data_IF_745859761086
#
_entry.id   IF_745859761086
#
_cell.length_a   1.000
_cell.length_b   1.000
_cell.length_c   1.000
_cell.angle_alpha   90.00
_cell.angle_beta   90.00
_cell.angle_gamma   90.00
#
_symmetry.space_group_name_H-M   'P 1'
#
loop_
_entity.id
_entity.type
_entity.pdbx_description
1 polymer ?
#
# COMPACT_ATOMS: atom_id res chain seq x y z
N UNK A 1 -36.22 -21.93 -13.11
CA UNK A 1 -36.35 -20.26 -13.10
C UNK A 1 -35.86 -20.18 -11.98
N UNK A 2 -36.50 -20.09 -10.43
CA UNK A 2 -36.07 -19.42 -9.65
C UNK A 2 -34.74 -19.54 -8.97
N UNK A 3 -34.45 -20.90 -9.23
CA UNK A 3 -32.86 -21.44 -8.99
C UNK A 3 -31.81 -20.86 -9.95
N UNK A 4 -31.99 -19.87 -11.09
CA UNK A 4 -31.08 -19.76 -11.84
C UNK A 4 -31.19 -18.05 -11.60
N UNK A 5 -32.28 -17.35 -10.89
CA UNK A 5 -32.39 -15.57 -10.44
C UNK A 5 -31.39 -15.86 -9.22
N UNK A 6 -31.78 -16.83 -8.36
CA UNK A 6 -30.68 -16.94 -6.99
C UNK A 6 -29.10 -16.80 -7.42
N UNK A 7 -29.07 -17.73 -8.22
CA UNK A 7 -27.51 -17.75 -8.53
C UNK A 7 -26.62 -16.41 -8.84
N UNK A 8 -27.55 -15.77 -9.94
CA UNK A 8 -27.37 -14.56 -10.77
C UNK A 8 -27.17 -13.41 -9.08
N UNK A 9 -28.60 -13.54 -8.37
CA UNK A 9 -28.35 -12.54 -7.48
C UNK A 9 -26.91 -12.68 -6.62
N UNK A 10 -26.71 -13.84 -6.45
CA UNK A 10 -25.30 -14.26 -5.28
C UNK A 10 -23.77 -13.63 -6.22
N UNK A 11 -24.17 -13.74 -7.53
CA UNK A 11 -22.70 -13.78 -8.58
C UNK A 11 -22.98 -12.12 -8.31
N UNK A 12 -23.72 -11.09 -8.28
CA UNK A 12 -23.63 -9.47 -8.20
C UNK A 12 -23.25 -9.18 -7.00
N UNK A 13 -23.81 -9.94 -5.91
CA UNK A 13 -23.04 -9.22 -4.39
C UNK A 13 -21.94 -9.48 -4.74
N UNK A 14 -21.17 -10.73 -4.74
CA UNK A 14 -20.12 -10.62 -4.53
C UNK A 14 -19.24 -9.35 -5.52
N UNK A 15 -19.46 -9.17 -6.97
CA UNK A 15 -18.80 -8.27 -7.51
C UNK A 15 -18.86 -7.12 -6.90
N UNK A 16 -20.20 -6.56 -6.43
CA UNK A 16 -20.16 -5.32 -5.22
C UNK A 16 -19.23 -5.58 -4.22
N UNK A 17 -19.38 -6.36 -3.28
CA UNK A 17 -18.51 -6.40 -2.21
C UNK A 17 -17.13 -5.86 -2.65
N UNK A 18 -16.12 -6.99 -3.68
CA UNK A 18 -15.08 -6.38 -4.37
C UNK A 18 -14.91 -5.20 -4.45
N UNK A 19 -15.48 -4.62 -5.05
CA UNK A 19 -15.09 -3.10 -5.80
C UNK A 19 -15.38 -2.00 -4.50
N UNK A 20 -16.32 -2.30 -3.27
CA UNK A 20 -15.95 -1.50 -2.06
C UNK A 20 -15.20 -1.51 -1.58
N UNK A 21 -14.24 -3.26 -1.21
CA UNK A 21 -12.89 -3.56 -0.45
C UNK A 21 -12.05 -3.00 -1.19
N UNK A 22 -11.85 -2.28 -2.80
CA UNK A 22 -10.62 -1.42 -3.20
C UNK A 22 -11.03 -0.67 -3.26
N UNK A 23 -12.18 0.23 -3.39
CA UNK A 23 -12.16 1.49 -2.97
C UNK A 23 -11.99 1.96 -1.26
N UNK A 24 -12.04 1.22 -0.63
CA UNK A 24 -11.50 1.14 0.97
C UNK A 24 -10.19 1.15 1.25
N UNK A 25 -9.73 0.04 0.11
CA UNK A 25 -8.35 0.10 0.67
C UNK A 25 -7.64 1.31 -0.03
N UNK A 26 -8.18 1.98 -1.39
CA UNK A 26 -7.74 2.83 -1.68
C UNK A 26 -7.30 3.96 -1.62
N UNK A 27 -9.02 4.19 -0.46
CA UNK A 27 -8.96 5.34 0.53
C UNK A 27 -7.85 5.78 1.58
N UNK A 28 -7.26 4.24 2.26
CA UNK A 28 -6.82 4.37 3.27
C UNK A 28 -5.16 4.41 3.07
N UNK A 29 -5.26 3.54 1.80
CA UNK A 29 -3.41 4.23 0.80
C UNK A 29 -3.59 5.52 1.10
N UNK A 30 -4.55 6.15 0.30
CA UNK A 30 -3.95 7.82 0.46
C UNK A 30 -4.19 8.75 1.12
N UNK A 31 -5.07 8.14 2.46
CA UNK A 31 -4.93 8.64 3.58
C UNK A 31 -3.33 8.14 4.38
N UNK A 32 -3.08 7.41 4.41
CA UNK A 32 -1.63 7.00 5.02
C UNK A 32 -0.42 7.91 3.90
N UNK A 33 -0.48 7.81 2.89
CA UNK A 33 0.28 8.83 2.44
C UNK A 33 0.43 10.07 2.39
N UNK A 34 -1.24 10.63 2.69
CA UNK A 34 -1.07 12.00 3.46
C UNK A 34 -0.06 12.10 4.51
N UNK A 35 -0.77 11.42 5.44
CA UNK A 35 -0.03 11.53 6.95
C UNK A 35 1.76 11.30 6.80
N UNK A 36 2.00 10.60 5.86
CA UNK A 36 3.56 10.70 5.79
C UNK A 36 4.07 11.58 4.94
N UNK A 37 3.58 12.70 4.01
CA UNK A 37 4.08 13.64 3.55
C UNK A 37 4.14 14.75 4.78
N UNK A 38 2.92 14.77 5.54
CA UNK A 38 2.75 15.78 6.71
C UNK A 38 3.87 15.37 7.38
N UNK A 39 4.23 14.13 7.98
CA UNK A 39 5.08 13.84 8.91
C UNK A 39 6.67 14.17 8.32
N UNK A 40 7.43 14.14 6.86
CA UNK A 40 8.23 14.52 6.56
C UNK A 40 8.73 15.60 6.11
N UNK A 41 7.24 16.71 5.82
CA UNK A 41 7.37 17.92 5.94
C UNK A 41 7.62 18.54 7.53
N UNK A 42 6.91 18.05 8.78
CA UNK A 42 7.19 18.68 9.65
C UNK A 42 9.05 18.36 10.18
N UNK A 43 9.44 17.45 10.11
CA UNK A 43 10.32 16.54 10.06
C UNK A 43 11.58 17.80 9.43
N UNK A 44 11.45 17.80 8.12
CA UNK A 44 12.45 18.45 7.46
C UNK A 44 12.30 20.03 7.78
N UNK A 45 11.31 20.76 8.66
CA UNK A 45 11.15 22.26 8.37
C UNK A 45 12.34 22.31 9.98
N UNK A 46 12.43 21.61 10.83
CA UNK A 46 13.48 21.47 11.93
C UNK A 46 14.59 21.51 10.72
N UNK A 47 15.21 21.16 9.68
CA UNK A 47 16.79 21.14 9.22
C UNK A 47 16.06 22.61 8.58
N UNK A 48 15.55 23.22 8.15
CA UNK A 48 15.58 24.53 7.03
C UNK A 48 14.24 24.71 6.68
N UNK A 49 13.97 26.30 6.55
CA UNK A 49 12.32 26.76 5.70
C UNK A 49 12.22 26.25 4.34
N UNK A 50 11.12 25.73 4.19
CA UNK A 50 10.30 24.82 3.13
C UNK A 50 11.12 26.15 2.01
N UNK A 51 11.78 25.26 0.51
CA UNK A 51 12.23 25.71 -0.34
C UNK A 51 13.90 25.94 -0.28
N UNK A 52 14.56 26.10 1.00
CA UNK A 52 16.08 25.52 1.49
C UNK A 52 16.21 24.71 0.83
N UNK A 53 18.36 24.85 0.53
CA UNK A 53 18.46 23.65 0.28
C UNK A 53 18.64 22.71 1.50
N UNK A 54 18.49 23.22 2.86
CA UNK A 54 19.06 22.07 3.71
C UNK A 54 17.33 20.92 3.83
N UNK A 55 16.22 22.00 3.52
CA UNK A 55 14.77 21.29 3.73
C UNK A 55 14.79 19.82 2.46
N UNK A 56 15.39 20.65 1.57
CA UNK A 56 15.12 19.68 0.22
C UNK A 56 15.86 18.55 0.22
N UNK A 57 17.28 18.81 0.27
CA UNK A 57 18.23 17.53 0.85
C UNK A 57 17.17 16.24 2.26
N UNK A 58 16.55 16.74 3.29
CA UNK A 58 16.08 16.38 4.16
C UNK A 58 14.61 15.71 3.44
N UNK A 59 13.98 16.49 2.80
CA UNK A 59 13.51 15.73 1.79
C UNK A 59 13.45 14.63 0.78
N UNK A 60 14.67 14.33 0.23
CA UNK A 60 15.16 13.54 -0.60
C UNK A 60 15.40 12.69 0.22
N UNK A 61 16.42 12.55 1.36
CA UNK A 61 16.52 11.39 2.51
C UNK A 61 15.86 10.84 3.01
N UNK A 62 14.44 11.08 3.29
CA UNK A 62 13.31 10.69 3.79
C UNK A 62 12.51 10.33 2.68
N UNK A 63 12.33 10.61 1.73
CA UNK A 63 12.25 10.07 0.18
C UNK A 63 12.79 8.52 -0.43
N UNK A 64 14.46 8.66 -0.43
CA UNK A 64 14.65 7.46 -0.40
C UNK A 64 14.73 6.42 0.66
N UNK A 65 14.86 6.49 1.63
CA UNK A 65 14.63 5.61 2.70
C UNK A 65 13.28 4.87 2.88
N UNK A 66 11.85 5.31 2.32
CA UNK A 66 11.13 5.32 2.57
C UNK A 66 10.88 4.03 1.28
N UNK A 67 11.32 4.50 0.08
CA UNK A 67 11.94 3.71 -1.13
C UNK A 67 12.40 2.38 -0.61
N UNK A 68 13.84 2.24 -0.12
CA UNK A 68 14.60 1.24 0.65
C UNK A 68 13.83 0.47 0.96
N UNK A 69 12.69 0.75 2.14
CA UNK A 69 11.66 0.22 3.22
C UNK A 69 10.58 -0.54 2.38
N UNK A 70 10.19 0.36 1.32
CA UNK A 70 9.23 -0.67 0.26
C UNK A 70 10.14 -1.23 -0.24
N UNK A 71 11.07 -1.30 -1.10
CA UNK A 71 11.97 -2.43 -1.49
C UNK A 71 12.19 -3.95 -0.57
N UNK A 72 12.42 -3.20 0.74
CA UNK A 72 12.79 -4.49 1.58
C UNK A 72 11.33 -5.22 2.18
N UNK A 73 10.07 -4.66 1.97
CA UNK A 73 8.81 -4.98 2.00
C UNK A 73 8.71 -6.27 1.45
N UNK A 74 8.89 -5.66 0.07
CA UNK A 74 8.79 -6.64 -1.27
C UNK A 74 9.29 -7.74 -1.47
N UNK A 75 10.48 -7.51 -1.15
CA UNK A 75 11.36 -8.60 -0.72
C UNK A 75 11.02 -9.67 0.24
N UNK A 76 10.31 -9.82 1.24
CA UNK A 76 10.14 -9.98 2.30
C UNK A 76 9.02 -10.90 1.87
N UNK A 77 8.08 -10.23 1.23
CA UNK A 77 6.54 -10.92 0.52
C UNK A 77 6.80 -11.80 -0.37
N UNK A 78 8.12 -11.42 -1.72
CA UNK A 78 8.43 -12.93 -2.34
C UNK A 78 8.89 -13.66 -1.87
N UNK A 79 10.07 -14.18 -0.68
CA UNK A 79 10.52 -14.74 0.33
C UNK A 79 9.42 -15.68 0.30
N UNK A 80 8.44 -15.30 1.44
CA UNK A 80 7.08 -15.94 1.58
C UNK A 80 6.28 -16.67 0.55
N UNK A 81 6.26 -15.76 -0.78
CA UNK A 81 5.09 -16.84 -1.25
C UNK A 81 6.67 -17.84 -2.14
N UNK A 82 7.65 -17.56 -1.92
CA UNK A 82 8.53 -18.93 -2.66
C UNK A 82 8.01 -19.83 -1.86
N UNK A 83 8.35 -19.66 -0.29
CA UNK A 83 8.63 -20.74 0.62
C UNK A 83 7.27 -21.39 0.65
N UNK A 84 6.17 -20.82 1.02
CA UNK A 84 4.99 -21.24 0.33
C UNK A 84 4.58 -22.12 -0.53
N UNK A 85 5.31 -21.75 -1.75
CA UNK A 85 5.00 -22.13 -3.45
C UNK A 85 6.10 -23.82 -2.99
N UNK A 86 6.82 -23.60 -2.31
CA UNK A 86 7.78 -24.98 -2.45
C UNK A 86 7.02 -25.59 -1.14
N UNK A 87 6.57 -25.41 -0.29
CA UNK A 87 5.94 -26.32 0.80
C UNK A 87 4.80 -27.22 0.13
N UNK A 88 3.96 -25.75 -0.70
CA UNK A 88 2.76 -26.71 -1.47
C UNK A 88 3.01 -27.70 -2.68
N UNK A 89 4.13 -27.97 -2.99
CA UNK A 89 5.29 -28.51 -4.17
C UNK A 89 5.62 -30.10 -3.01
N UNK A 90 5.39 -30.16 -1.51
CA UNK A 90 6.16 -31.20 -0.88
C UNK A 90 7.54 -31.22 -1.21
N UNK A 91 8.49 -30.48 -0.81
CA UNK A 91 9.37 -30.41 -1.02
C UNK A 91 9.97 -29.84 0.72
#
# INVERSE_FOLDING_TARGET
>A
MVMRIATMLVALACLAGCAQYDAARNANLAEAARERVASDDAACRASGAPGSPAYDDCRKRLANQHASESHSQERLVDQMMNEGAREARGQ
#
